data_IF_465715600585
#
_entry.id   IF_465715600585
#
_cell.length_a   1.000
_cell.length_b   1.000
_cell.length_c   1.000
_cell.angle_alpha   90.00
_cell.angle_beta   90.00
_cell.angle_gamma   90.00
#
_symmetry.space_group_name_H-M   'P 1'
#
loop_
_entity.id
_entity.type
_entity.pdbx_description
1 polymer ?
#
# COMPACT_ATOMS: atom_id res chain seq x y z
N UNK A 1 24.71 16.35 4.84
CA UNK A 1 23.98 16.55 5.95
C UNK A 1 22.11 16.66 5.53
N UNK A 2 22.03 17.57 4.76
CA UNK A 2 20.38 17.23 4.55
C UNK A 2 20.24 16.08 3.41
N UNK A 3 21.27 16.21 2.50
CA UNK A 3 21.39 14.84 1.11
C UNK A 3 21.44 14.13 2.07
N UNK A 4 22.42 13.94 3.15
CA UNK A 4 22.79 12.28 3.73
C UNK A 4 21.33 11.75 4.35
N UNK A 5 20.62 12.44 5.12
CA UNK A 5 19.71 12.08 5.61
C UNK A 5 18.22 12.13 5.01
N UNK A 6 18.15 12.61 3.87
CA UNK A 6 17.10 12.51 2.89
C UNK A 6 16.69 11.55 1.83
N UNK A 7 17.96 10.82 1.91
CA UNK A 7 18.45 9.76 0.93
C UNK A 7 19.33 8.88 0.81
N UNK A 8 19.45 8.70 2.49
CA UNK A 8 20.21 7.59 2.57
C UNK A 8 21.76 7.62 1.67
N UNK A 9 22.33 8.17 1.75
CA UNK A 9 23.49 8.31 1.13
C UNK A 9 24.60 8.76 1.72
N UNK A 10 26.04 8.17 1.91
CA UNK A 10 26.98 8.75 2.52
C UNK A 10 27.99 9.41 1.34
N UNK A 11 28.43 10.67 1.85
CA UNK A 11 29.17 11.15 1.02
C UNK A 11 30.31 11.92 1.48
N UNK A 12 31.86 11.30 1.77
CA UNK A 12 33.01 12.42 1.81
C UNK A 12 32.91 13.11 1.42
N UNK A 13 34.07 13.65 2.28
CA UNK A 13 34.47 15.72 1.67
C UNK A 13 34.85 15.72 0.52
N UNK A 14 35.75 14.71 -0.03
CA UNK A 14 35.70 14.44 -1.34
C UNK A 14 34.64 14.43 -2.40
N UNK A 15 34.04 13.85 -2.35
CA UNK A 15 32.42 13.86 -2.74
C UNK A 15 31.79 14.60 -2.92
N UNK A 16 31.52 15.85 -1.86
CA UNK A 16 30.97 16.82 -1.57
C UNK A 16 31.71 17.93 -2.61
N UNK A 17 32.86 18.20 -2.44
CA UNK A 17 33.80 18.79 -3.48
C UNK A 17 33.58 18.91 -5.28
N UNK A 18 33.37 17.44 -5.08
CA UNK A 18 33.47 17.16 -6.47
C UNK A 18 31.80 16.75 -7.13
N UNK A 19 30.17 17.36 -6.02
CA UNK A 19 29.01 17.27 -6.61
C UNK A 19 28.37 17.92 -7.57
N UNK A 20 28.19 17.27 -8.61
CA UNK A 20 27.36 17.66 -9.77
C UNK A 20 25.87 16.97 -9.97
N UNK A 21 25.05 17.24 -11.52
CA UNK A 21 24.13 16.85 -11.20
C UNK A 21 24.12 15.32 -11.88
N UNK A 22 25.35 15.26 -12.73
CA UNK A 22 25.08 14.09 -13.11
C UNK A 22 25.73 13.04 -12.05
N UNK A 23 26.55 12.84 -11.23
CA UNK A 23 26.87 11.98 -9.77
C UNK A 23 25.48 12.06 -8.90
N UNK A 24 25.40 13.15 -8.74
CA UNK A 24 23.69 12.82 -8.11
C UNK A 24 22.87 11.76 -8.89
N UNK A 25 22.37 12.36 -9.95
CA UNK A 25 22.13 11.45 -10.94
C UNK A 25 22.61 9.71 -11.01
N UNK A 26 23.66 9.65 -10.77
CA UNK A 26 24.55 8.25 -11.10
C UNK A 26 23.94 7.91 -9.46
N UNK A 27 24.19 8.51 -7.84
CA UNK A 27 23.90 7.86 -6.77
C UNK A 27 22.66 7.36 -6.64
N UNK A 28 21.62 8.28 -7.45
CA UNK A 28 20.30 7.70 -7.49
C UNK A 28 20.05 6.36 -8.03
N UNK A 29 20.89 5.78 -9.15
CA UNK A 29 20.64 4.73 -9.93
C UNK A 29 21.35 3.30 -9.16
N UNK A 30 22.55 4.07 -8.65
CA UNK A 30 23.12 3.20 -7.96
C UNK A 30 22.08 2.16 -6.60
N UNK A 31 21.23 2.77 -5.89
CA UNK A 31 20.52 2.44 -4.67
C UNK A 31 19.34 1.79 -5.62
N UNK A 32 19.21 1.68 -6.92
CA UNK A 32 18.44 0.85 -7.18
C UNK A 32 18.84 -0.64 -7.87
N UNK A 33 19.83 -0.81 -8.07
CA UNK A 33 20.85 -1.87 -8.25
C UNK A 33 21.00 -2.43 -7.03
N UNK A 34 21.41 -1.90 -6.00
CA UNK A 34 21.66 -2.42 -4.83
C UNK A 34 20.70 -3.24 -4.39
N UNK A 35 19.44 -3.32 -4.77
CA UNK A 35 18.25 -4.02 -4.14
C UNK A 35 17.81 -5.20 -4.87
N UNK A 36 18.88 -5.36 -5.59
CA UNK A 36 19.15 -6.81 -5.81
C UNK A 36 19.51 -7.94 -5.29
N UNK A 37 18.96 -7.86 -3.87
CA UNK A 37 19.28 -9.23 -2.78
C UNK A 37 18.98 -10.98 -3.35
N UNK A 38 19.98 -11.51 -3.48
CA UNK A 38 19.41 -12.93 -3.36
C UNK A 38 18.71 -13.40 -2.46
N UNK A 39 17.48 -14.20 -2.51
CA UNK A 39 16.69 -14.19 -2.55
C UNK A 39 16.56 -15.46 -1.17
N UNK A 40 17.84 -16.07 -1.01
CA UNK A 40 18.14 -17.23 -0.26
C UNK A 40 18.57 -17.23 1.03
N UNK A 41 18.30 -16.19 1.82
CA UNK A 41 18.50 -16.02 3.58
C UNK A 41 17.69 -14.45 3.77
N UNK A 42 16.54 -14.55 3.48
CA UNK A 42 15.76 -13.26 4.36
C UNK A 42 15.60 -13.63 5.89
N UNK A 43 16.39 -13.43 6.71
CA UNK A 43 16.22 -13.93 8.24
C UNK A 43 15.97 -12.09 8.36
N UNK A 44 14.69 -11.91 7.66
CA UNK A 44 14.17 -10.00 8.28
C UNK A 44 13.28 -10.40 9.60
N UNK A 45 14.14 -9.40 10.54
CA UNK A 45 13.52 -9.50 11.92
C UNK A 45 11.92 -8.73 11.68
N UNK A 46 10.93 -8.66 12.55
CA UNK A 46 9.94 -8.53 12.78
C UNK A 46 10.05 -6.48 12.64
N UNK A 47 11.53 -6.07 13.30
CA UNK A 47 11.47 -4.66 12.87
C UNK A 47 11.81 -4.62 11.98
N UNK A 48 12.36 -5.18 10.81
CA UNK A 48 12.69 -4.58 9.85
C UNK A 48 11.38 -4.53 8.31
N UNK A 49 10.31 -5.73 8.68
CA UNK A 49 9.18 -5.39 8.38
C UNK A 49 8.32 -4.20 8.82
N UNK A 50 8.52 -3.49 10.08
CA UNK A 50 7.03 -2.86 10.48
C UNK A 50 7.80 -1.75 9.70
N UNK A 51 9.67 -1.51 9.67
CA UNK A 51 10.44 -0.12 9.43
C UNK A 51 9.98 0.40 7.92
N UNK A 52 9.81 -1.04 7.09
CA UNK A 52 9.24 -0.82 5.88
C UNK A 52 7.58 -0.38 5.58
N UNK A 53 6.29 -0.80 6.58
CA UNK A 53 5.50 -0.11 6.24
C UNK A 53 5.48 0.99 6.70
N UNK A 54 6.34 1.74 7.73
CA UNK A 54 6.81 3.17 8.36
C UNK A 54 6.83 3.90 6.97
N UNK A 55 8.02 3.33 6.26
CA UNK A 55 8.78 4.34 5.33
C UNK A 55 7.64 4.45 4.07
N UNK A 56 6.40 3.66 4.00
CA UNK A 56 5.37 3.87 2.96
C UNK A 56 4.39 4.97 2.90
N UNK A 57 4.27 5.09 4.67
CA UNK A 57 2.96 6.35 4.80
C UNK A 57 3.57 7.47 5.34
N UNK A 58 3.11 8.56 4.44
CA UNK A 58 3.54 9.67 4.99
C UNK A 58 2.22 10.39 5.57
N UNK A 59 2.32 11.17 6.37
CA UNK A 59 1.28 11.83 7.68
C UNK A 59 0.41 12.99 6.44
N UNK A 60 0.72 13.44 5.13
CA UNK A 60 0.09 14.13 4.39
C UNK A 60 -0.69 12.76 3.68
N UNK A 61 -0.66 11.71 3.45
CA UNK A 61 -1.51 11.18 2.38
C UNK A 61 -2.76 10.25 3.32
N UNK A 62 -2.56 10.50 5.05
CA UNK A 62 -3.69 10.33 5.84
C UNK A 62 -5.09 11.15 5.45
N UNK A 63 -5.83 11.00 4.99
CA UNK A 63 -6.82 11.68 4.15
C UNK A 63 -8.26 11.18 5.05
N UNK A 64 -8.72 11.85 5.84
CA UNK A 64 -10.39 11.38 5.55
C UNK A 64 -11.31 10.31 5.07
N UNK A 65 -11.24 11.07 3.37
CA UNK A 65 -12.02 10.20 2.53
C UNK A 65 -11.84 9.16 2.28
N UNK A 66 -12.73 8.02 2.05
CA UNK A 66 -12.64 6.79 2.10
C UNK A 66 -13.01 7.06 0.86
N UNK A 67 -13.61 7.55 -0.06
CA UNK A 67 -13.13 7.41 -1.51
C UNK A 67 -12.28 8.67 -2.60
N UNK A 68 -10.96 8.14 -2.63
CA UNK A 68 -10.45 9.30 -3.54
C UNK A 68 -10.28 9.01 -4.60
N UNK A 69 -10.59 10.09 -5.83
CA UNK A 69 -10.30 9.73 -7.11
C UNK A 69 -8.73 10.00 -7.58
N UNK A 70 -8.25 8.73 -8.31
CA UNK A 70 -6.93 8.90 -8.69
C UNK A 70 -6.43 10.05 -9.80
N UNK A 71 -5.68 10.50 -10.29
CA UNK A 71 -5.03 11.59 -11.49
C UNK A 71 -4.95 10.34 -12.73
N UNK A 72 -5.81 10.05 -12.98
CA UNK A 72 -6.26 9.23 -14.55
C UNK A 72 -6.11 9.94 -15.31
N UNK A 73 -6.09 9.06 -16.93
CA UNK A 73 -6.20 9.74 -18.08
C UNK A 73 -7.88 9.91 -18.36
N UNK A 74 -8.64 8.92 -17.65
CA UNK A 74 -10.25 9.05 -17.79
C UNK A 74 -10.59 8.63 -20.03
N UNK A 75 -9.81 8.07 -20.67
CA UNK A 75 -9.62 7.72 -21.56
C UNK A 75 -10.73 6.98 -22.09
N UNK A 76 -11.25 6.10 -21.13
CA UNK A 76 -12.26 5.24 -20.97
C UNK A 76 -13.74 5.48 -20.57
N UNK A 77 -14.63 5.38 -21.14
CA UNK A 77 -15.99 5.62 -20.21
C UNK A 77 -16.45 4.58 -20.54
N UNK A 78 -16.38 3.30 -19.71
CA UNK A 78 -17.09 2.17 -19.03
C UNK A 78 -16.93 2.18 -17.76
N UNK A 79 -17.05 3.10 -17.09
CA UNK A 79 -17.31 2.33 -15.30
C UNK A 79 -15.80 3.15 -14.78
N UNK A 80 -15.78 3.01 -13.19
CA UNK A 80 -14.79 3.31 -12.26
C UNK A 80 -14.38 1.56 -12.29
N UNK A 81 -12.84 1.95 -11.86
CA UNK A 81 -12.19 1.05 -11.22
C UNK A 81 -11.93 1.19 -10.22
N UNK A 82 -11.95 0.30 -9.09
CA UNK A 82 -11.85 0.15 -7.34
C UNK A 82 -10.82 -0.21 -6.78
N UNK A 83 -9.49 0.77 -6.42
CA UNK A 83 -8.42 0.13 -6.42
C UNK A 83 -8.16 -0.06 -4.75
N UNK A 84 -8.22 -1.30 -4.03
CA UNK A 84 -7.77 -0.86 -2.65
C UNK A 84 -6.30 -0.89 -2.36
N UNK A 85 -5.35 -0.18 -1.30
CA UNK A 85 -4.19 0.03 -1.37
C UNK A 85 -3.69 -1.61 -0.55
N UNK A 86 -2.36 -1.51 0.05
CA UNK A 86 -1.99 -2.73 0.87
C UNK A 86 -2.41 -1.72 2.37
N UNK A 87 -1.63 -2.82 3.27
CA UNK A 87 -1.24 -2.48 4.65
C UNK A 87 -1.33 -0.84 4.85
N UNK A 88 -0.50 0.09 4.24
CA UNK A 88 -0.52 1.54 3.99
C UNK A 88 -1.95 2.02 4.40
N UNK A 89 -2.77 1.79 3.61
CA UNK A 89 -4.41 1.94 3.87
C UNK A 89 -4.51 3.31 2.69
N UNK A 90 -3.92 3.62 2.16
CA UNK A 90 -3.50 4.90 1.46
C UNK A 90 -3.65 5.19 0.23
N UNK A 91 -3.55 6.23 -0.72
CA UNK A 91 -4.13 6.17 -2.03
C UNK A 91 -2.96 6.41 -2.83
N UNK A 92 -2.04 7.24 -2.00
CA UNK A 92 -0.85 8.00 -2.43
C UNK A 92 0.31 6.54 -3.06
N UNK A 93 -0.20 5.22 -2.59
CA UNK A 93 0.49 4.21 -3.23
C UNK A 93 0.43 4.06 -4.73
N UNK A 94 -0.51 4.37 -5.32
CA UNK A 94 -1.13 4.35 -6.90
C UNK A 94 -0.63 5.67 -7.68
N UNK A 95 0.05 6.73 -6.80
CA UNK A 95 0.32 7.99 -8.04
C UNK A 95 1.69 7.40 -8.88
N UNK A 96 2.36 6.50 -8.93
CA UNK A 96 3.24 6.46 -9.60
C UNK A 96 2.52 5.74 -10.77
N UNK A 97 1.44 5.33 -10.48
CA UNK A 97 0.50 3.82 -12.15
C UNK A 97 -0.12 5.02 -12.28
N UNK A 98 -1.14 5.85 -11.86
CA UNK A 98 -2.12 6.23 -12.11
C UNK A 98 -2.37 6.99 -13.58
N UNK A 99 -1.08 7.75 -13.93
CA UNK A 99 -1.13 7.93 -15.29
C UNK A 99 -1.27 7.31 -16.41
N UNK A 100 -0.68 5.83 -15.82
CA UNK A 100 -0.51 4.78 -17.24
C UNK A 100 -2.53 4.65 -16.82
N UNK A 101 -2.91 5.00 -16.03
CA UNK A 101 -4.46 4.17 -16.15
C UNK A 101 -5.31 5.29 -16.83
N UNK A 102 -6.02 4.11 -18.03
CA UNK A 102 -7.09 5.08 -19.32
C UNK A 102 -8.34 4.96 -18.38
N UNK A 103 -8.67 4.35 -17.03
CA UNK A 103 -10.64 4.33 -17.09
C UNK A 103 -10.52 5.25 -15.86
N UNK A 104 -11.37 5.66 -15.28
CA UNK A 104 -11.59 6.27 -14.03
C UNK A 104 -11.65 5.52 -13.28
N UNK A 105 -10.35 5.89 -12.10
CA UNK A 105 -9.94 5.32 -11.22
C UNK A 105 -10.97 6.25 -9.50
N UNK A 106 -11.01 4.82 -8.64
CA UNK A 106 -11.18 5.48 -7.12
C UNK A 106 -10.30 4.77 -6.47
N UNK A 107 -9.57 5.33 -5.59
CA UNK A 107 -9.24 4.11 -4.56
C UNK A 107 -10.14 4.61 -3.14
N UNK A 108 -10.59 2.74 -2.81
CA UNK A 108 -11.14 2.96 -1.54
C UNK A 108 -10.31 2.84 -0.40
N UNK A 109 -9.85 3.56 0.43
CA UNK A 109 -9.01 3.70 1.46
C UNK A 109 -9.33 3.52 2.55
N UNK A 110 -8.54 2.74 3.43
CA UNK A 110 -9.02 2.00 4.60
C UNK A 110 -8.16 2.18 5.90
N UNK A 111 -7.62 3.49 5.90
CA UNK A 111 -6.21 3.26 7.34
C UNK A 111 -7.39 3.70 8.02
N UNK A 112 -6.45 4.07 9.44
CA UNK A 112 -7.00 4.24 10.67
C UNK A 112 -8.16 5.45 11.10
N UNK A 113 -8.18 6.72 9.74
CA UNK A 113 -9.12 7.56 9.76
C UNK A 113 -10.23 7.18 8.81
N UNK A 114 -9.93 6.31 8.18
CA UNK A 114 -11.42 5.89 7.16
C UNK A 114 -12.15 4.90 7.63
N UNK A 115 -11.63 3.35 8.32
CA UNK A 115 -12.21 2.38 8.90
C UNK A 115 -12.45 2.33 10.78
N UNK A 116 -13.46 2.44 11.37
CA UNK A 116 -13.41 2.51 12.64
C UNK A 116 -12.42 1.37 13.42
N UNK A 117 -12.27 1.85 14.55
CA UNK A 117 -11.85 0.77 15.29
C UNK A 117 -12.02 -0.50 15.33
N UNK A 118 -13.36 -0.66 15.35
CA UNK A 118 -14.00 -2.18 15.74
C UNK A 118 -13.89 -3.20 14.61
N UNK A 119 -13.57 -2.82 13.34
CA UNK A 119 -12.68 -3.73 12.21
C UNK A 119 -12.06 -4.05 12.12
N UNK A 120 -12.06 -5.18 12.84
CA UNK A 120 -10.40 -5.90 12.89
C UNK A 120 -10.52 -7.39 12.25
N UNK A 121 -10.88 -6.93 11.21
CA UNK A 121 -11.11 -8.33 10.35
C UNK A 121 -11.24 -7.96 8.94
N UNK A 122 -10.80 -8.48 7.51
CA UNK A 122 -10.76 -7.97 6.51
C UNK A 122 -12.09 -8.44 6.14
N UNK A 123 -13.14 -9.36 6.76
CA UNK A 123 -14.76 -9.26 6.55
C UNK A 123 -15.59 -7.84 6.80
N UNK A 124 -14.83 -7.45 8.20
CA UNK A 124 -15.80 -6.25 8.85
C UNK A 124 -15.18 -4.66 7.66
N UNK A 125 -13.90 -5.06 7.61
CA UNK A 125 -13.06 -3.90 6.78
C UNK A 125 -13.88 -3.84 4.97
N UNK A 126 -13.98 -5.52 4.29
CA UNK A 126 -14.92 -5.14 3.20
C UNK A 126 -16.26 -4.51 3.58
N UNK A 127 -17.10 -5.17 4.61
CA UNK A 127 -18.89 -5.42 4.80
C UNK A 127 -18.99 -3.38 4.77
N UNK A 128 -17.79 -2.75 5.75
CA UNK A 128 -17.99 -1.55 6.02
C UNK A 128 -17.39 -0.47 4.75
N UNK A 129 -17.01 -1.29 3.83
CA UNK A 129 -16.19 -0.93 2.29
C UNK A 129 -17.78 -0.36 1.33
N UNK A 130 -18.35 -1.87 1.41
CA UNK A 130 -19.33 -2.17 0.27
C UNK A 130 -20.38 -1.19 -0.02
N UNK A 131 -21.03 -0.23 0.69
CA UNK A 131 -21.93 0.66 0.36
C UNK A 131 -21.44 1.74 -0.34
N UNK A 132 -20.02 2.15 -0.06
CA UNK A 132 -19.27 3.22 -0.89
C UNK A 132 -19.08 2.76 -2.38
N UNK A 133 -19.09 0.85 -2.55
CA UNK A 133 -18.39 0.89 -4.04
C UNK A 133 -20.35 1.00 -4.63
N UNK A 134 -21.20 -0.11 -3.79
CA UNK A 134 -22.54 0.36 -4.57
C UNK A 134 -22.93 1.72 -5.11
N UNK A 135 -22.82 3.11 -4.02
CA UNK A 135 -23.29 4.21 -4.55
C UNK A 135 -22.72 4.67 -5.87
N UNK A 136 -21.37 4.45 -6.44
CA UNK A 136 -20.43 4.59 -7.37
C UNK A 136 -20.35 4.00 -8.43
N UNK A 137 -20.88 2.38 -8.16
CA UNK A 137 -20.99 1.40 -9.47
C UNK A 137 -22.76 2.03 -10.54
N UNK A 138 -23.78 2.34 -9.28
CA UNK A 138 -25.04 2.86 -9.79
C UNK A 138 -25.83 1.55 -10.68
N UNK A 139 -26.04 1.88 -11.51
CA UNK A 139 -26.93 1.15 -12.71
C UNK A 139 -25.85 -0.26 -13.47
N UNK A 140 -24.49 -0.17 -13.55
CA UNK A 140 -23.72 -1.16 -13.89
C UNK A 140 -23.28 -2.20 -13.14
N UNK A 141 -23.95 -3.58 -13.52
CA UNK A 141 -23.61 -4.82 -13.18
C UNK A 141 -22.11 -5.09 -13.18
N UNK A 142 -21.61 -4.91 -13.94
CA UNK A 142 -20.15 -5.53 -13.84
C UNK A 142 -18.80 -4.47 -13.03
N UNK A 143 -18.38 -5.05 -11.88
CA UNK A 143 -17.41 -4.34 -11.32
C UNK A 143 -16.05 -4.45 -11.86
N UNK A 144 -14.86 -3.70 -11.84
CA UNK A 144 -13.77 -4.32 -11.84
C UNK A 144 -12.88 -3.76 -10.83
N UNK A 145 -12.34 -4.24 -9.50
CA UNK A 145 -11.62 -4.03 -8.41
C UNK A 145 -10.41 -4.70 -8.40
N UNK A 146 -9.29 -4.31 -8.30
CA UNK A 146 -7.67 -4.55 -7.99
C UNK A 146 -7.42 -3.78 -6.83
N UNK A 147 -6.89 -5.25 -6.16
CA UNK A 147 -6.26 -5.27 -4.63
C UNK A 147 -4.70 -5.13 -5.08
N UNK A 148 -4.26 -4.42 -4.31
CA UNK A 148 -3.11 -4.44 -4.03
C UNK A 148 -1.92 -5.03 -2.78
N UNK A 149 -1.17 -5.98 -2.44
CA UNK A 149 -0.64 -6.44 -1.43
C UNK A 149 -2.02 -6.85 -0.12
N UNK A 150 -2.08 -6.34 1.03
CA UNK A 150 -3.30 -6.56 1.99
C UNK A 150 -4.55 -6.22 1.26
N UNK A 151 -4.44 -5.09 0.55
CA UNK A 151 -5.73 -4.47 -0.35
C UNK A 151 -6.43 -6.28 -1.12
N UNK A 152 -5.46 -7.11 -1.12
CA UNK A 152 -6.03 -8.51 -2.30
C UNK A 152 -6.73 -8.57 -1.54
N UNK A 153 -6.95 -8.51 0.00
CA UNK A 153 -7.55 -10.18 0.80
C UNK A 153 -9.00 -9.17 1.01
N UNK A 154 -8.80 -7.47 1.10
CA UNK A 154 -10.53 -7.20 1.19
C UNK A 154 -11.33 -7.05 -0.16
N UNK A 155 -10.38 -7.23 -1.43
CA UNK A 155 -11.15 -6.93 -2.97
C UNK A 155 -11.41 -8.25 -2.74
N UNK A 156 -10.91 -9.34 -2.80
CA UNK A 156 -11.04 -11.00 -2.60
C UNK A 156 -12.79 -10.75 -1.70
N UNK A 157 -13.08 -10.86 -0.63
CA UNK A 157 -14.17 -10.41 0.10
C UNK A 157 -15.35 -9.22 -0.56
N UNK A 158 -14.76 -8.43 -0.60
CA UNK A 158 -15.80 -7.66 -1.39
C UNK A 158 -16.45 -7.98 -2.59
N UNK A 159 -15.82 -8.38 -3.73
CA UNK A 159 -16.33 -8.89 -4.63
C UNK A 159 -17.26 -10.41 -4.22
N UNK A 160 -16.62 -11.17 -3.15
CA UNK A 160 -18.18 -11.90 -2.47
C UNK A 160 -19.35 -11.33 -2.38
N UNK A 161 -19.19 -10.35 -2.00
CA UNK A 161 -20.36 -9.22 -1.10
C UNK A 161 -20.84 -9.44 -2.40
N UNK A 162 -20.43 -8.68 -3.56
CA UNK A 162 -20.68 -7.99 -4.65
C UNK A 162 -21.60 -9.27 -5.44
N UNK A 163 -20.75 -10.01 -5.54
CA UNK A 163 -21.64 -11.00 -6.24
C UNK A 163 -22.48 -11.78 -5.68
N UNK A 164 -22.86 -11.58 -4.23
CA UNK A 164 -24.02 -12.18 -3.21
C UNK A 164 -25.47 -11.21 -3.55
N UNK A 165 -24.78 -9.72 -3.81
CA UNK A 165 -25.82 -9.16 -4.80
C UNK A 165 -26.22 -8.91 -6.23
N UNK A 166 -25.77 -10.03 -6.73
CA UNK A 166 -25.75 -9.92 -7.84
C UNK A 166 -25.32 -9.05 -8.74
N UNK A 167 -24.06 -8.93 -8.55
CA UNK A 167 -23.11 -8.23 -10.01
C UNK A 167 -22.01 -9.12 -9.85
N UNK A 168 -21.39 -8.55 -11.11
CA UNK A 168 -20.68 -9.74 -11.96
C UNK A 168 -19.18 -8.99 -11.94
N UNK A 169 -18.22 -9.34 -12.17
CA UNK A 169 -16.77 -8.48 -11.93
C UNK A 169 -15.25 -9.36 -12.17
N UNK A 170 -14.54 -8.27 -12.29
CA UNK A 170 -13.14 -8.89 -12.18
C UNK A 170 -12.57 -8.39 -11.04
N UNK A 171 -11.60 -9.45 -10.38
CA UNK A 171 -10.65 -8.93 -9.83
C UNK A 171 -8.84 -8.92 -10.67
N UNK A 172 -8.53 -8.06 -10.01
CA UNK A 172 -7.16 -8.14 -10.20
C UNK A 172 -6.45 -8.28 -9.23
N UNK A 173 -5.64 -8.81 -8.88
CA UNK A 173 -4.68 -8.73 -7.63
C UNK A 173 -2.71 -8.58 -7.60
N UNK A 174 -2.49 -7.75 -7.10
CA UNK A 174 -1.07 -7.31 -7.38
C UNK A 174 -0.32 -7.65 -5.93
N UNK A 175 0.28 -8.73 -6.36
CA UNK A 175 1.53 -9.35 -5.38
C UNK A 175 0.79 -9.06 -3.59
N UNK A 176 -0.42 -10.04 -3.67
CA UNK A 176 -1.28 -10.17 -2.70
C UNK A 176 -2.18 -11.40 -2.56
N UNK A 177 -2.50 -12.38 -1.95
CA UNK A 177 -2.81 -13.77 -2.14
C UNK A 177 -3.07 -14.21 -0.16
N UNK A 178 -3.95 -15.11 -0.21
CA UNK A 178 -4.28 -15.47 1.40
C UNK A 178 -3.31 -16.23 1.81
N UNK A 179 -2.65 -17.41 1.23
CA UNK A 179 -1.74 -17.88 2.33
C UNK A 179 -0.06 -17.57 2.02
N UNK A 180 0.25 -16.45 0.90
CA UNK A 180 1.40 -15.42 1.10
C UNK A 180 1.46 -14.32 1.95
N UNK A 181 -0.02 -13.69 2.29
CA UNK A 181 0.08 -12.83 3.40
C UNK A 181 0.13 -13.37 4.65
N UNK A 182 -0.32 -14.63 5.11
CA UNK A 182 -0.74 -15.50 6.19
C UNK A 182 0.88 -15.89 6.35
N UNK A 183 1.45 -16.55 5.40
CA UNK A 183 3.11 -17.15 5.46
C UNK A 183 3.56 -15.67 5.81
N UNK A 184 3.63 -14.48 5.44
CA UNK A 184 4.37 -12.89 5.61
C UNK A 184 4.30 -12.72 7.14
N UNK A 185 2.85 -12.40 7.50
CA UNK A 185 2.27 -12.54 8.79
C UNK A 185 3.18 -13.81 9.87
N UNK A 186 3.27 -14.97 9.96
CA UNK A 186 3.53 -15.87 10.68
C UNK A 186 5.02 -15.65 10.73
N UNK A 187 5.77 -14.84 9.70
CA UNK A 187 7.55 -14.83 9.46
C UNK A 187 7.56 -13.53 10.20
N UNK A 188 6.79 -12.59 9.83
CA UNK A 188 7.46 -11.01 10.07
C UNK A 188 6.41 -10.26 11.39
N UNK A 189 5.65 -10.62 11.47
CA UNK A 189 4.62 -10.13 12.42
C UNK A 189 3.87 -10.85 13.20
N UNK A 190 4.27 -12.07 13.93
CA UNK A 190 4.77 -12.89 14.58
C UNK A 190 4.64 -12.51 15.90
N UNK A 191 4.06 -12.03 16.92
CA UNK A 191 4.44 -11.77 18.51
C UNK A 191 3.29 -12.60 19.01
N UNK A 192 3.84 -13.65 20.81
CA UNK A 192 3.14 -14.08 21.34
C UNK A 192 1.40 -13.39 22.28
N UNK A 193 1.99 -12.05 21.89
CA UNK A 193 0.72 -11.08 22.33
C UNK A 193 0.53 -9.51 21.74
N UNK A 194 -0.57 -9.43 21.50
CA UNK A 194 -0.75 -7.73 21.10
C UNK A 194 -0.12 -6.77 21.65
N UNK A 195 0.29 -7.20 22.95
CA UNK A 195 0.90 -6.14 23.64
C UNK A 195 2.93 -5.91 23.58
N UNK A 196 2.94 -7.28 23.53
CA UNK A 196 4.64 -7.13 22.53
C UNK A 196 4.56 -7.01 21.42
N UNK A 197 3.61 -6.92 20.36
CA UNK A 197 3.62 -6.43 19.36
C UNK A 197 3.33 -4.69 18.80
N UNK A 198 2.95 -4.41 20.26
CA UNK A 198 2.74 -3.18 20.33
C UNK A 198 3.90 -2.08 20.67
N UNK A 199 4.25 -2.96 21.80
CA UNK A 199 5.76 -2.37 22.15
C UNK A 199 6.60 -2.95 21.46
N UNK A 200 7.00 -3.68 20.56
CA UNK A 200 8.32 -3.53 19.42
C UNK A 200 7.55 -2.70 18.40
N UNK A 201 6.49 -2.21 18.26
CA UNK A 201 6.41 -1.35 17.05
C UNK A 201 6.89 0.37 17.81
N UNK A 202 6.33 0.43 18.70
CA UNK A 202 6.76 1.41 19.44
C UNK A 202 8.33 1.66 19.72
N UNK A 203 9.14 0.63 19.91
CA UNK A 203 10.71 0.77 19.77
C UNK A 203 11.22 1.06 18.16
N UNK A 204 10.43 0.65 17.33
CA UNK A 204 11.11 0.96 16.20
C UNK A 204 10.73 2.40 15.87
N UNK A 205 9.34 2.95 16.23
CA UNK A 205 9.01 4.07 16.05
C UNK A 205 10.35 4.99 16.51
N UNK A 206 10.65 4.56 18.07
CA UNK A 206 11.82 6.00 18.65
C UNK A 206 12.85 5.57 17.63
N UNK A 207 13.45 4.21 17.12
CA UNK A 207 14.61 4.30 16.16
C UNK A 207 14.32 4.92 15.03
N UNK A 208 13.60 5.15 14.21
CA UNK A 208 13.29 6.27 13.41
C UNK A 208 13.62 7.63 13.20
N UNK A 209 12.79 7.91 14.72
CA UNK A 209 12.83 9.47 14.88
C UNK A 209 13.54 9.75 16.24
#
# INVERSE_FOLDING_TARGET
QILEKEFDIFLTTQDIRNLNFDKIRQMTYTTKKENTHDTNKISTTVSEGVNMIFRMINNSDLVPEILVELDTKKEVDKGNVYFLPGIEGCSSIFNSIASGIKYSAICLQHNVLNIPNQSHSVTNSAAYLLPYILEKIKNQKDFLIVGYSFGSLIAIELARLLEAKNFSGRLILIDGAPDQLKFWIDQYLFSTSQQKLQNIILINLMDIY
#
